data_IF_825025673086
#
_entry.id   IF_825025673086
#
_cell.length_a   1.000
_cell.length_b   1.000
_cell.length_c   1.000
_cell.angle_alpha   90.00
_cell.angle_beta   90.00
_cell.angle_gamma   90.00
#
_symmetry.space_group_name_H-M   'P 1'
#
loop_
_entity.id
_entity.type
_entity.pdbx_description
1 polymer ?
#
# COMPACT_ATOMS: atom_id res chain seq x y z
N UNK A 1 -17.16 -13.62 -6.66
CA UNK A 1 -15.89 -13.79 -7.37
C UNK A 1 -14.95 -13.36 -5.94
N UNK A 2 -13.81 -14.15 -5.48
CA UNK A 2 -13.31 -13.31 -4.98
C UNK A 2 -12.08 -12.48 -5.28
N UNK A 3 -12.49 -10.91 -5.11
CA UNK A 3 -11.33 -10.02 -5.66
C UNK A 3 -10.21 -9.94 -4.75
N UNK A 4 -10.54 -10.30 -3.39
CA UNK A 4 -9.46 -10.10 -2.73
C UNK A 4 -8.41 -11.30 -2.63
N UNK A 5 -8.37 -12.13 -3.50
CA UNK A 5 -7.42 -13.20 -3.87
C UNK A 5 -6.19 -12.77 -3.69
N UNK A 6 -5.30 -13.64 -3.22
CA UNK A 6 -3.88 -13.79 -3.37
C UNK A 6 -3.98 -13.75 -4.77
N UNK A 7 -3.18 -12.79 -5.43
CA UNK A 7 -2.18 -13.08 -6.76
C UNK A 7 -0.85 -13.74 -7.22
N UNK A 8 -0.41 -13.80 -7.90
CA UNK A 8 1.18 -14.35 -8.17
C UNK A 8 1.89 -13.02 -8.25
N UNK A 9 1.19 -11.69 -8.74
CA UNK A 9 2.04 -10.80 -9.50
C UNK A 9 1.17 -9.91 -9.03
N UNK A 10 0.41 -9.13 -9.70
CA UNK A 10 -0.66 -8.29 -9.01
C UNK A 10 -1.98 -8.83 -8.36
N UNK A 11 -2.66 -8.24 -7.50
CA UNK A 11 -4.33 -8.43 -6.69
C UNK A 11 -4.44 -7.00 -6.48
N UNK A 12 -5.65 -7.16 -5.64
CA UNK A 12 -6.54 -6.17 -5.41
C UNK A 12 -5.33 -5.06 -4.16
N UNK A 13 -5.06 -6.02 -3.38
CA UNK A 13 -4.25 -5.79 -2.03
C UNK A 13 -3.41 -4.42 -2.95
N UNK A 14 -2.70 -4.43 -4.50
CA UNK A 14 -1.62 -4.27 -4.73
C UNK A 14 -2.28 -2.82 -4.79
N UNK A 15 -3.47 -2.35 -4.75
CA UNK A 15 -3.94 -0.85 -5.42
C UNK A 15 -4.00 -0.54 -3.78
N UNK A 16 -4.25 -0.95 -2.68
CA UNK A 16 -3.62 -0.61 -1.15
C UNK A 16 -2.27 -0.07 -1.09
N UNK A 17 -1.38 -0.80 -1.94
CA UNK A 17 0.15 -0.77 -1.87
C UNK A 17 0.42 1.33 -2.50
N UNK A 18 -0.20 0.74 -3.92
CA UNK A 18 -0.05 1.85 -4.68
C UNK A 18 -0.62 3.18 -4.04
N UNK A 19 -2.09 3.36 -2.96
CA UNK A 19 -2.00 4.24 -2.10
C UNK A 19 -1.79 4.63 -0.81
N UNK A 20 -0.81 3.59 -0.47
CA UNK A 20 -0.40 4.07 0.20
C UNK A 20 1.24 4.20 0.25
N UNK A 21 1.71 4.35 -0.93
CA UNK A 21 3.07 5.16 -1.66
C UNK A 21 2.96 6.57 -1.99
N UNK A 22 1.32 6.79 -2.65
CA UNK A 22 0.60 8.06 -2.94
C UNK A 22 0.88 8.97 -1.68
N UNK A 23 -0.37 8.51 -0.65
CA UNK A 23 -0.58 9.46 0.66
C UNK A 23 1.19 9.81 1.23
N UNK A 24 2.19 8.42 1.20
CA UNK A 24 3.54 8.59 2.34
C UNK A 24 4.01 9.50 1.39
N UNK A 25 3.82 10.30 0.04
CA UNK A 25 4.77 10.44 -1.00
C UNK A 25 4.47 12.26 -0.64
N UNK A 26 3.11 12.46 -0.34
CA UNK A 26 2.13 13.48 -0.24
C UNK A 26 2.90 14.13 1.10
N UNK A 27 3.11 13.60 2.44
CA UNK A 27 3.60 14.05 3.39
C UNK A 27 5.34 14.13 3.55
N UNK A 28 6.06 13.04 2.75
CA UNK A 28 7.70 13.11 2.93
C UNK A 28 8.20 14.01 2.14
N UNK A 29 7.14 14.52 0.76
CA UNK A 29 8.17 15.76 0.24
C UNK A 29 7.78 16.41 0.32
N UNK A 30 6.94 17.32 1.99
CA UNK A 30 7.12 18.03 2.36
C UNK A 30 8.35 18.54 3.35
N UNK A 31 8.77 17.55 3.80
CA UNK A 31 9.81 17.87 5.01
C UNK A 31 11.16 17.50 3.99
N UNK A 32 11.36 16.71 3.41
CA UNK A 32 12.56 15.56 2.70
C UNK A 32 12.90 15.74 1.26
N UNK A 33 14.09 15.74 0.63
CA UNK A 33 14.32 16.14 -0.64
C UNK A 33 14.20 14.54 -1.18
N UNK A 34 14.16 14.57 -2.29
CA UNK A 34 13.57 13.18 -3.25
C UNK A 34 14.07 12.46 -3.06
N UNK A 35 15.99 12.36 -2.93
CA UNK A 35 16.47 10.72 -2.76
C UNK A 35 16.20 10.47 -1.47
N UNK A 36 16.50 11.04 -0.22
CA UNK A 36 15.92 10.26 1.39
C UNK A 36 14.24 10.21 1.11
N UNK A 37 13.60 10.57 0.77
CA UNK A 37 11.87 10.22 0.44
C UNK A 37 11.91 8.94 -0.15
N UNK A 38 12.41 8.72 -1.05
CA UNK A 38 12.66 7.43 -1.97
C UNK A 38 13.66 6.28 -0.78
N UNK A 39 14.25 6.72 -0.67
CA UNK A 39 15.14 5.88 0.15
C UNK A 39 14.89 5.29 1.40
N UNK A 40 13.85 6.28 2.44
CA UNK A 40 12.66 5.84 3.41
C UNK A 40 11.53 4.97 2.98
N UNK A 41 11.06 5.54 1.82
CA UNK A 41 9.93 5.05 1.20
C UNK A 41 10.28 3.80 1.30
N UNK A 42 11.34 3.52 0.20
CA UNK A 42 11.71 1.60 0.32
C UNK A 42 11.64 1.18 1.11
N UNK A 43 12.86 1.26 1.95
CA UNK A 43 13.00 1.03 3.46
C UNK A 43 11.84 0.44 4.42
N UNK A 44 10.42 1.81 4.26
CA UNK A 44 9.33 0.89 5.09
C UNK A 44 8.24 0.39 4.34
N UNK A 45 8.22 0.37 2.72
CA UNK A 45 7.38 -0.83 1.92
C UNK A 45 8.51 -1.98 2.43
N UNK A 46 9.58 -2.00 1.75
CA UNK A 46 10.47 -3.78 2.09
C UNK A 46 9.89 -4.30 3.44
N UNK A 47 10.29 -3.22 4.45
CA UNK A 47 9.63 -3.58 6.28
C UNK A 47 8.73 -3.93 6.59
N UNK A 48 7.75 -3.22 5.39
CA UNK A 48 6.03 -4.33 5.76
C UNK A 48 5.91 -5.19 5.16
N UNK A 49 6.64 -5.74 4.06
CA UNK A 49 6.28 -6.84 3.72
C UNK A 49 7.23 -7.72 3.98
N UNK A 50 8.23 -7.76 4.85
CA UNK A 50 8.76 -8.60 5.55
C UNK A 50 8.56 -8.66 6.58
N UNK A 51 7.65 -7.79 7.71
CA UNK A 51 6.56 -7.91 8.62
C UNK A 51 5.49 -8.54 8.38
N UNK A 52 4.63 -8.67 6.60
CA UNK A 52 3.44 -9.78 6.38
C UNK A 52 3.87 -11.17 6.14
N UNK A 53 5.37 -11.21 5.90
CA UNK A 53 6.13 -12.55 5.74
C UNK A 53 6.31 -13.29 7.14
N UNK A 54 6.10 -12.47 7.85
CA UNK A 54 6.36 -13.01 9.32
C UNK A 54 4.77 -13.72 9.77
N UNK A 55 3.56 -12.44 9.53
CA UNK A 55 2.60 -12.91 10.24
C UNK A 55 1.84 -13.76 9.33
N UNK A 56 1.90 -14.14 8.05
CA UNK A 56 1.11 -14.48 6.97
C UNK A 56 2.02 -15.42 6.21
N UNK A 57 1.85 -16.72 6.57
CA UNK A 57 2.40 -18.02 6.00
C UNK A 57 1.27 -17.99 4.60
N UNK A 58 2.03 -17.53 3.58
CA UNK A 58 1.27 -18.43 2.08
C UNK A 58 1.18 -16.94 1.06
N UNK A 59 1.44 -16.25 1.26
CA UNK A 59 1.78 -15.16 -0.17
C UNK A 59 2.80 -15.69 -0.89
N UNK A 60 2.79 -14.98 -2.20
CA UNK A 60 3.95 -15.35 -3.20
C UNK A 60 4.70 -14.39 -3.25
N UNK A 61 6.45 -15.03 -3.60
CA UNK A 61 7.18 -13.42 -3.04
C UNK A 61 6.88 -12.79 -4.60
N UNK A 62 6.91 -13.53 -5.36
CA UNK A 62 6.97 -12.70 -6.37
C UNK A 62 5.19 -11.65 -6.27
N UNK A 63 4.41 -11.70 -5.58
CA UNK A 63 3.34 -10.34 -5.09
C UNK A 63 4.36 -9.52 -4.15
N UNK A 64 5.14 -10.10 -3.36
CA UNK A 64 5.59 -9.00 -2.19
C UNK A 64 6.69 -8.00 -2.89
N UNK A 65 7.05 -8.84 -3.65
CA UNK A 65 8.30 -7.90 -4.88
C UNK A 65 7.31 -6.73 -5.60
N UNK A 66 6.32 -7.53 -6.23
CA UNK A 66 5.40 -6.36 -6.96
C UNK A 66 4.45 -5.61 -6.38
N UNK A 67 4.73 -5.74 -4.47
CA UNK A 67 3.72 -4.66 -3.89
C UNK A 67 4.94 -3.53 -3.33
N UNK A 68 6.19 -3.83 -3.42
CA UNK A 68 7.41 -2.72 -3.30
C UNK A 68 7.41 -2.15 -4.11
N UNK A 69 7.22 -2.52 -5.56
CA UNK A 69 7.45 -1.47 -6.39
C UNK A 69 5.91 -0.70 -6.64
N UNK A 70 5.03 -1.45 -6.64
CA UNK A 70 3.81 -0.91 -6.67
C UNK A 70 3.49 0.45 -5.54
N UNK A 71 4.51 0.28 -4.71
CA UNK A 71 3.75 1.52 -3.53
C UNK A 71 5.41 2.60 -3.92
N UNK A 72 6.14 2.49 -4.27
CA UNK A 72 7.08 3.32 -4.90
C UNK A 72 6.66 3.93 -6.67
N UNK A 73 6.04 3.25 -7.08
CA UNK A 73 5.28 4.12 -8.09
C UNK A 73 3.67 5.11 -7.35
N UNK A 74 3.50 4.74 -6.60
CA UNK A 74 2.54 5.57 -5.89
C UNK A 74 3.42 6.63 -5.57
N UNK A 75 4.42 6.41 -5.04
CA UNK A 75 5.52 7.73 -4.79
C UNK A 75 5.87 8.14 -5.67
N UNK A 76 6.45 7.75 -6.89
CA UNK A 76 6.32 8.72 -8.24
C UNK A 76 4.87 9.31 -8.85
N UNK A 77 3.90 8.87 -7.89
CA UNK A 77 2.86 9.36 -8.81
C UNK A 77 2.76 10.20 -7.69
N UNK A 78 3.08 11.07 -6.90
CA UNK A 78 2.53 11.94 -5.74
C UNK A 78 3.91 12.56 -6.43
N UNK A 79 4.68 12.58 -6.34
CA UNK A 79 6.13 13.43 -6.97
C UNK A 79 5.13 14.43 -8.21
N UNK A 80 4.74 13.50 -9.07
CA UNK A 80 4.22 14.72 -10.00
C UNK A 80 3.18 15.62 -9.90
N UNK A 81 2.65 14.32 -9.12
CA UNK A 81 1.25 15.53 -8.70
C UNK A 81 1.66 17.02 -7.48
N UNK A 82 2.54 16.16 -6.70
CA UNK A 82 3.18 18.05 -5.88
C UNK A 82 4.28 18.74 -6.47
N UNK A 83 5.37 18.06 -7.24
CA UNK A 83 5.93 18.52 -7.88
C UNK A 83 6.21 19.82 -9.15
N UNK A 84 5.76 18.57 -9.98
CA UNK A 84 5.33 18.85 -11.49
C UNK A 84 4.57 18.97 -12.05
N UNK A 85 2.82 19.25 -11.02
CA UNK A 85 1.59 19.65 -11.39
C UNK A 85 1.19 21.21 -10.51
N UNK A 86 2.52 21.28 -9.52
CA UNK A 86 2.56 22.27 -8.26
C UNK A 86 1.13 22.52 -7.36
N UNK A 87 1.04 21.13 -7.15
CA UNK A 87 -0.46 20.87 -6.40
C UNK A 87 -0.39 21.14 -5.06
N UNK A 88 -0.89 22.23 -4.26
CA UNK A 88 -0.12 22.37 -2.81
C UNK A 88 -1.14 21.18 -2.48
N UNK A 89 -0.49 20.12 -1.18
CA UNK A 89 -0.97 19.19 -0.16
C UNK A 89 -2.41 19.55 0.65
N UNK A 90 -2.72 21.28 0.70
CA UNK A 90 -3.17 22.00 1.47
C UNK A 90 -4.96 21.56 1.52
N UNK A 91 -5.54 20.95 0.54
CA UNK A 91 -6.41 20.45 -0.07
C UNK A 91 -7.12 19.38 0.69
N UNK A 92 -8.15 18.94 0.58
CA UNK A 92 -9.09 17.74 0.95
C UNK A 92 -8.77 16.54 0.34
N UNK A 93 -7.94 16.84 -0.98
CA UNK A 93 -7.39 15.51 -1.69
C UNK A 93 -6.98 14.53 -0.86
N UNK A 94 -5.34 14.48 -0.22
CA UNK A 94 -4.82 13.25 0.77
C UNK A 94 -6.01 12.75 1.55
N UNK A 95 -6.70 13.28 2.28
CA UNK A 95 -7.62 13.30 3.28
C UNK A 95 -8.64 11.96 2.75
N UNK A 96 -9.11 12.77 1.56
CA UNK A 96 -9.97 11.79 0.77
C UNK A 96 -9.34 10.12 0.07
N UNK A 97 -7.83 10.15 0.05
CA UNK A 97 -7.04 8.98 -0.68
C UNK A 97 -6.88 8.20 0.79
N UNK A 98 -6.52 8.93 1.70
CA UNK A 98 -6.47 8.35 3.33
C UNK A 98 -7.71 7.10 3.71
N UNK A 99 -9.00 8.31 3.18
CA UNK A 99 -9.87 7.55 3.86
C UNK A 99 -10.39 6.05 2.92
N UNK A 100 -10.01 6.87 1.13
CA UNK A 100 -10.58 5.00 0.42
C UNK A 100 -9.18 4.08 1.14
N UNK A 101 -8.08 4.33 1.19
CA UNK A 101 -7.03 3.26 1.93
C UNK A 101 -7.45 3.00 3.08
N UNK A 102 -8.23 3.50 4.30
CA UNK A 102 -8.72 2.75 5.48
C UNK A 102 -9.63 2.03 4.76
N UNK A 103 -10.47 2.51 3.92
CA UNK A 103 -11.73 1.57 3.81
C UNK A 103 -11.63 0.12 2.95
N UNK A 104 -10.38 0.13 2.07
CA UNK A 104 -10.25 -0.78 1.26
C UNK A 104 -9.01 -1.68 2.11
N UNK A 105 -8.56 -1.34 2.94
CA UNK A 105 -7.77 -2.30 3.86
C UNK A 105 -8.57 -2.73 5.00
N UNK A 106 -9.86 -1.96 5.70
CA UNK A 106 -10.73 -2.80 6.04
C UNK A 106 -11.27 -3.85 5.89
N UNK A 107 -11.82 -3.44 4.25
CA UNK A 107 -12.68 -4.11 3.55
C UNK A 107 -12.05 -5.98 3.00
N UNK A 108 -10.62 -5.51 2.79
CA UNK A 108 -9.53 -6.98 2.23
C UNK A 108 -9.20 -7.55 3.92
N UNK A 109 -9.10 -7.07 4.88
CA UNK A 109 -8.90 -7.62 6.12
C UNK A 109 -10.37 -8.36 6.55
N UNK A 110 -11.50 -7.66 6.57
CA UNK A 110 -12.56 -8.41 6.94
C UNK A 110 -12.78 -9.68 6.38
N UNK A 111 -12.95 -9.41 4.96
CA UNK A 111 -12.76 -10.77 4.05
C UNK A 111 -12.02 -11.39 4.28
N UNK A 112 -10.38 -11.69 4.08
CA UNK A 112 -9.89 -12.55 4.67
C UNK A 112 -9.82 -13.15 6.04
N UNK A 113 -10.19 -12.32 7.26
CA UNK A 113 -10.51 -13.05 8.33
C UNK A 113 -11.77 -13.95 7.94
N UNK A 114 -13.29 -13.20 7.69
CA UNK A 114 -14.10 -13.84 7.90
C UNK A 114 -13.96 -15.37 6.94
N UNK A 115 -13.10 -15.32 5.66
CA UNK A 115 -12.68 -16.85 5.63
C UNK A 115 -11.55 -17.53 6.07
N UNK A 116 -10.44 -16.85 6.69
CA UNK A 116 -9.84 -18.02 7.60
C UNK A 116 -11.01 -18.74 9.18
N UNK A 117 -11.65 -17.84 9.95
CA UNK A 117 -12.69 -18.62 10.57
C UNK A 117 -13.87 -19.64 9.79
N UNK A 118 -14.00 -20.03 8.57
CA UNK A 118 -14.66 -20.72 7.69
C UNK A 118 -13.49 -22.03 7.93
N UNK A 119 -12.84 -22.21 7.33
CA UNK A 119 -11.40 -22.91 7.44
C UNK A 119 -11.19 -23.61 8.20
N UNK A 120 -10.75 -22.80 9.67
CA UNK A 120 -10.54 -23.21 10.59
C UNK A 120 -11.16 -23.01 11.51
N UNK A 121 -12.85 -23.70 11.92
CA UNK A 121 -13.97 -23.54 12.94
C UNK A 121 -12.95 -23.47 14.16
N UNK A 122 -13.24 -22.47 15.21
CA UNK A 122 -12.70 -22.86 16.53
C UNK A 122 -13.73 -24.34 16.82
N UNK A 123 -12.96 -24.72 17.56
CA UNK A 123 -13.56 -25.79 18.66
C UNK A 123 -15.09 -25.50 19.51
#
# INVERSE_FOLDING_TARGET
MNIWAEGKFIDLWSLNHFLFGFITGFFFFQYFPIAESFLTAALLFTAWELFEVTVRAGEYWTNQVMDIIIGLIGLLFSYNVYVVLNMPVENIAPLTFVILFLFLEIWGYKTKFARRRIKNPLP
#
